data_IF_887588951642
#
_entry.id   IF_887588951642
#
_cell.length_a   1.000
_cell.length_b   1.000
_cell.length_c   1.000
_cell.angle_alpha   90.00
_cell.angle_beta   90.00
_cell.angle_gamma   90.00
#
_symmetry.space_group_name_H-M   'P 1'
#
loop_
_entity.id
_entity.type
_entity.pdbx_description
1 polymer ?
#
# COMPACT_ATOMS: atom_id res chain seq x y z
N UNK A 1 -1.38 13.08 -25.70
CA UNK A 1 -1.86 14.64 -25.77
C UNK A 1 -0.70 15.31 -25.53
N UNK A 2 0.54 16.04 -25.86
CA UNK A 2 2.01 16.20 -24.94
C UNK A 2 2.03 16.71 -23.60
N UNK A 3 0.96 17.53 -23.41
CA UNK A 3 0.98 18.30 -21.92
C UNK A 3 0.49 17.26 -20.90
N UNK A 4 -0.52 15.79 -20.81
CA UNK A 4 -0.09 15.17 -20.18
C UNK A 4 0.44 13.88 -19.73
N UNK A 5 1.50 14.10 -20.15
CA UNK A 5 2.77 13.10 -19.82
C UNK A 5 2.33 12.31 -18.35
N UNK A 6 2.42 13.18 -17.50
CA UNK A 6 3.02 12.46 -15.58
C UNK A 6 0.85 13.12 -15.42
N UNK A 7 0.51 11.76 -14.84
CA UNK A 7 -0.81 11.95 -13.66
C UNK A 7 -0.41 11.55 -12.08
N UNK A 8 -0.87 12.66 -11.49
CA UNK A 8 -0.42 12.39 -10.26
C UNK A 8 -2.33 12.76 -9.33
N UNK A 9 -2.07 12.04 -8.57
CA UNK A 9 -3.41 11.61 -7.45
C UNK A 9 -3.16 12.21 -6.03
N UNK A 10 -4.49 12.66 -5.39
CA UNK A 10 -3.78 13.48 -4.37
C UNK A 10 -5.37 13.96 -3.64
N UNK A 11 -5.62 14.29 -2.28
CA UNK A 11 -6.35 14.76 -1.59
C UNK A 11 -6.16 16.09 -1.56
N UNK A 12 -6.99 16.85 -1.65
CA UNK A 12 -7.14 18.54 -1.62
C UNK A 12 -8.08 18.98 -0.63
N UNK A 13 -7.86 19.78 0.10
CA UNK A 13 -8.96 20.95 0.53
C UNK A 13 -8.57 21.94 -0.12
N UNK A 14 -9.82 22.29 -0.94
CA UNK A 14 -9.25 23.96 -1.74
C UNK A 14 -8.86 25.12 -1.11
N UNK A 15 -9.97 25.44 0.35
CA UNK A 15 -9.66 26.31 1.06
C UNK A 15 -8.18 26.57 1.80
N UNK A 16 -7.31 25.11 1.87
CA UNK A 16 -6.49 25.19 2.22
C UNK A 16 -4.73 25.08 1.28
N UNK A 17 -5.46 25.20 -0.19
CA UNK A 17 -4.49 24.74 -1.09
C UNK A 17 -4.12 25.83 -1.27
N UNK A 18 -3.85 26.86 -0.58
CA UNK A 18 -3.42 28.48 -0.64
C UNK A 18 -1.67 28.72 -0.65
N UNK A 19 -1.22 28.95 -1.79
CA UNK A 19 0.40 29.43 -1.58
C UNK A 19 1.03 28.53 -2.40
N UNK A 20 0.94 27.57 -3.16
CA UNK A 20 1.57 26.80 -4.01
C UNK A 20 1.58 27.67 -5.05
N UNK A 21 2.79 28.19 -5.45
CA UNK A 21 3.44 28.85 -7.37
C UNK A 21 3.06 27.80 -8.05
N UNK A 22 3.66 26.58 -8.04
CA UNK A 22 3.65 25.59 -9.23
C UNK A 22 2.44 24.57 -9.47
N UNK A 23 1.20 24.70 -8.68
CA UNK A 23 -0.40 24.43 -8.71
C UNK A 23 -0.75 25.43 -9.12
N UNK A 24 -1.41 24.97 -10.81
CA UNK A 24 -2.58 25.90 -11.29
C UNK A 24 -3.70 25.18 -10.54
N UNK A 25 -4.74 26.07 -10.47
CA UNK A 25 -5.94 25.63 -9.93
C UNK A 25 -7.56 26.30 -10.86
N UNK A 26 -7.37 26.04 -12.36
CA UNK A 26 -7.88 26.83 -12.61
C UNK A 26 -9.85 26.42 -12.12
N UNK A 27 -10.64 27.37 -11.96
CA UNK A 27 -11.92 26.94 -11.51
C UNK A 27 -12.47 25.97 -10.97
N UNK A 28 -11.43 25.62 -9.86
CA UNK A 28 -11.44 24.68 -8.67
C UNK A 28 -13.03 24.48 -7.88
N UNK A 29 -13.86 23.46 -8.05
CA UNK A 29 -15.02 23.33 -7.13
C UNK A 29 -14.87 23.41 -5.83
N UNK A 30 -15.65 24.11 -4.69
CA UNK A 30 -14.92 24.37 -3.29
C UNK A 30 -15.49 22.89 -2.37
N UNK A 31 -15.57 21.90 -2.94
CA UNK A 31 -15.76 20.47 -2.35
C UNK A 31 -13.78 19.50 -2.01
N UNK A 32 -14.02 19.61 -1.19
CA UNK A 32 -12.36 18.57 -0.51
C UNK A 32 -13.08 17.02 -0.98
N UNK A 33 -11.91 16.56 -1.75
CA UNK A 33 -11.88 15.44 -2.49
C UNK A 33 -10.36 14.82 -2.55
N UNK A 34 -10.68 13.39 -3.59
CA UNK A 34 -9.50 12.69 -4.18
C UNK A 34 -9.56 14.14 -5.67
N UNK A 35 -8.42 14.68 -5.59
CA UNK A 35 -8.41 15.02 -7.67
C UNK A 35 -7.52 14.55 -8.20
N UNK A 36 -7.75 14.59 -9.65
CA UNK A 36 -6.20 14.11 -10.55
C UNK A 36 -6.17 15.72 -10.71
N UNK A 37 -4.03 15.67 -10.98
CA UNK A 37 -3.30 16.96 -11.71
C UNK A 37 -2.97 15.93 -12.48
N UNK A 38 -2.48 16.90 -13.66
CA UNK A 38 -1.64 16.48 -15.41
C UNK A 38 -0.33 17.76 -14.87
N UNK A 39 0.28 17.05 -16.11
CA UNK A 39 2.16 17.73 -16.00
C UNK A 39 2.43 16.88 -17.12
N UNK A 40 3.31 18.12 -18.05
CA UNK A 40 3.98 17.31 -19.16
C UNK A 40 5.54 17.47 -18.59
N UNK A 41 6.09 18.06 -17.50
CA UNK A 41 7.52 18.05 -17.06
C UNK A 41 7.70 17.22 -15.13
N UNK A 42 6.73 17.06 -15.04
CA UNK A 42 6.28 16.66 -13.66
C UNK A 42 6.55 17.55 -12.43
N UNK A 43 6.60 18.83 -12.92
CA UNK A 43 6.98 19.55 -12.22
C UNK A 43 6.05 20.67 -11.98
N UNK A 44 5.70 21.19 -12.82
CA UNK A 44 4.70 22.18 -12.95
C UNK A 44 3.34 21.45 -13.10
N UNK A 45 2.35 21.14 -12.40
CA UNK A 45 0.91 20.69 -12.25
C UNK A 45 -0.29 21.43 -12.20
N UNK A 46 -1.13 21.45 -13.01
CA UNK A 46 -2.29 21.70 -13.30
C UNK A 46 -3.49 20.74 -12.57
N UNK A 47 -4.14 20.88 -12.00
CA UNK A 47 -5.24 19.78 -11.08
C UNK A 47 -6.53 20.51 -11.67
N UNK A 48 -7.06 19.37 -12.12
CA UNK A 48 -8.37 19.31 -12.31
C UNK A 48 -9.63 20.26 -11.77
N UNK A 49 -10.10 20.57 -12.25
CA UNK A 49 -11.08 21.42 -11.43
C UNK A 49 -12.55 20.78 -10.18
N UNK A 50 -12.89 19.76 -10.58
CA UNK A 50 -13.85 18.70 -9.44
C UNK A 50 -13.03 17.67 -8.79
N UNK A 51 -13.44 17.43 -7.93
CA UNK A 51 -12.82 15.88 -7.59
C UNK A 51 -13.09 14.54 -8.05
N UNK A 52 -12.43 13.86 -8.60
CA UNK A 52 -12.74 12.34 -9.27
C UNK A 52 -13.47 11.63 -8.04
N UNK A 53 -13.06 12.17 -6.54
CA UNK A 53 -13.54 11.03 -5.87
C UNK A 53 -14.09 11.88 -4.19
N UNK A 54 -15.45 11.54 -4.19
CA UNK A 54 -15.50 12.21 -2.47
C UNK A 54 -14.38 11.09 -1.52
N UNK A 55 -14.52 11.89 -0.45
CA UNK A 55 -13.41 11.57 1.00
C UNK A 55 -12.30 12.12 1.14
N UNK A 56 -11.46 11.97 1.97
CA UNK A 56 -10.46 12.80 2.63
C UNK A 56 -9.36 11.83 3.17
N UNK A 57 -8.19 12.25 3.11
CA UNK A 57 -6.72 12.39 3.86
C UNK A 57 -6.13 11.30 2.72
N UNK A 58 -6.07 10.01 2.95
CA UNK A 58 -4.73 9.32 1.81
C UNK A 58 -5.83 8.44 1.05
N UNK A 59 -4.78 8.76 -0.19
CA UNK A 59 -4.78 8.62 -1.84
C UNK A 59 -3.22 7.91 -1.92
N UNK A 60 -3.72 6.53 -2.44
CA UNK A 60 -2.07 5.90 -3.08
C UNK A 60 -2.33 5.99 -4.41
N UNK A 61 -1.18 6.22 -5.17
CA UNK A 61 -1.35 5.53 -6.63
C UNK A 61 -0.13 5.44 -7.07
N UNK A 62 -0.04 4.23 -8.21
CA UNK A 62 1.02 3.37 -8.36
C UNK A 62 1.19 3.45 -9.81
N UNK A 63 1.79 3.89 -11.34
CA UNK A 63 1.75 3.01 -12.30
C UNK A 63 2.03 1.62 -12.32
N UNK A 64 1.22 0.54 -13.14
CA UNK A 64 1.57 -0.51 -12.89
C UNK A 64 1.56 -1.07 -14.15
N UNK A 65 2.55 -1.36 -14.51
CA UNK A 65 2.95 -1.43 -16.24
C UNK A 65 2.68 -2.79 -16.39
N UNK A 66 1.90 -3.49 -15.69
CA UNK A 66 1.39 -5.01 -16.22
C UNK A 66 -0.11 -5.31 -16.00
N UNK A 67 -0.93 -4.28 -15.63
CA UNK A 67 -2.19 -4.32 -15.42
C UNK A 67 -2.87 -5.17 -16.90
N UNK A 68 -2.54 -4.12 -18.17
CA UNK A 68 -2.76 -4.11 -19.88
C UNK A 68 -1.21 -4.09 -20.61
N UNK A 69 -1.91 -3.91 -21.74
CA UNK A 69 -0.66 -3.77 -22.74
C UNK A 69 -0.01 -2.31 -22.52
N UNK A 70 -1.49 -0.90 -21.99
CA UNK A 70 -1.36 -0.24 -21.98
C UNK A 70 -0.75 0.46 -20.70
N UNK A 71 -0.93 -0.58 -19.94
CA UNK A 71 -0.34 -0.40 -18.05
C UNK A 71 -1.72 0.81 -17.81
N UNK A 72 -2.13 0.90 -16.07
CA UNK A 72 -2.67 1.56 -15.86
C UNK A 72 -2.23 1.95 -14.29
N UNK A 73 -2.73 3.18 -13.75
CA UNK A 73 -2.43 3.81 -12.14
C UNK A 73 -3.18 2.67 -11.63
N UNK A 74 -3.20 1.82 -10.74
CA UNK A 74 -3.47 1.86 -9.78
C UNK A 74 -3.74 2.43 -8.31
N UNK A 75 -4.96 2.53 -7.77
CA UNK A 75 -5.09 3.81 -6.86
C UNK A 75 -5.90 3.11 -5.54
N UNK A 76 -5.81 3.37 -4.19
CA UNK A 76 -6.31 3.36 -2.86
C UNK A 76 -7.14 4.14 -2.55
N UNK A 77 -7.93 4.41 -2.12
CA UNK A 77 -8.92 5.11 -2.08
C UNK A 77 -9.67 4.94 -0.91
N UNK A 78 -8.50 6.24 0.62
CA UNK A 78 -9.23 5.88 1.90
C UNK A 78 -10.60 6.24 2.10
N UNK A 79 -11.31 5.18 2.38
CA UNK A 79 -12.72 5.41 2.94
C UNK A 79 -13.06 5.40 4.30
N UNK A 80 -14.31 5.75 5.26
CA UNK A 80 -14.14 5.16 6.62
C UNK A 80 -15.51 4.37 6.54
N UNK A 81 -16.05 3.78 6.96
CA UNK A 81 -17.62 2.79 7.72
C UNK A 81 -17.30 2.20 8.27
N UNK A 82 -18.31 1.57 8.63
CA UNK A 82 -19.01 0.29 9.99
C UNK A 82 -18.11 -1.21 9.14
N UNK A 83 -17.36 -1.48 10.11
CA UNK A 83 -17.31 -3.02 9.91
C UNK A 83 -16.97 -3.57 11.18
N UNK A 84 -16.97 -4.62 11.39
CA UNK A 84 -16.77 -5.77 12.83
C UNK A 84 -17.32 -5.14 13.81
N UNK A 85 -18.02 -4.08 13.90
CA UNK A 85 -18.67 -3.23 15.00
C UNK A 85 -18.03 -2.17 15.61
N UNK A 86 -17.23 -1.52 14.75
CA UNK A 86 -16.11 -0.66 14.94
C UNK A 86 -16.42 0.69 13.84
N UNK A 87 -16.50 1.88 13.65
CA UNK A 87 -15.74 2.72 12.28
C UNK A 87 -14.22 2.58 12.15
N UNK A 88 -14.39 1.93 11.16
CA UNK A 88 -12.72 1.97 10.81
C UNK A 88 -11.97 2.42 9.46
N UNK A 89 -11.01 2.68 9.31
CA UNK A 89 -10.54 3.10 8.04
C UNK A 89 -10.31 2.06 7.29
N UNK A 90 -10.63 1.83 5.93
CA UNK A 90 -10.54 1.26 4.77
C UNK A 90 -10.63 1.74 3.40
N UNK A 91 -9.80 0.86 2.57
CA UNK A 91 -9.67 1.05 1.55
C UNK A 91 -10.61 0.28 -0.07
N UNK A 92 -10.74 0.99 -0.93
CA UNK A 92 -11.22 0.67 -2.27
C UNK A 92 -10.27 0.79 -2.23
N UNK A 93 -10.76 0.28 -4.14
CA UNK A 93 -9.26 0.21 -5.32
C UNK A 93 -10.35 0.51 -6.34
N UNK A 94 -9.48 1.84 -6.84
CA UNK A 94 -9.78 1.92 -8.71
C UNK A 94 -8.74 1.59 -9.64
N UNK A 95 -8.66 2.25 -10.89
CA UNK A 95 -7.82 2.17 -11.62
C UNK A 95 -8.34 3.49 -12.98
N UNK A 96 -7.11 3.93 -13.32
CA UNK A 96 -6.68 4.77 -14.45
C UNK A 96 -6.16 4.33 -15.52
N UNK A 97 -6.88 3.98 -16.63
CA UNK A 97 -6.28 3.95 -17.52
C UNK A 97 -7.22 4.80 -19.15
N UNK A 98 -6.36 4.79 -20.22
CA UNK A 98 -6.90 5.73 -21.21
C UNK A 98 -7.77 7.07 -20.74
N UNK A 99 -7.42 7.57 -19.64
CA UNK A 99 -7.95 9.28 -19.26
C UNK A 99 -9.29 8.50 -18.56
N UNK A 100 -9.80 7.57 -17.92
CA UNK A 100 -10.90 7.57 -16.94
C UNK A 100 -10.61 6.13 -15.86
N UNK A 101 -10.93 6.79 -15.17
CA UNK A 101 -11.07 5.61 -13.76
C UNK A 101 -12.41 4.81 -13.76
N UNK A 102 -12.12 3.81 -13.76
CA UNK A 102 -12.80 2.39 -13.05
C UNK A 102 -13.64 2.83 -12.17
N UNK A 103 -15.08 2.57 -11.74
CA UNK A 103 -15.75 2.55 -10.60
C UNK A 103 -14.65 1.86 -9.54
N UNK A 104 -15.20 2.01 -7.98
CA UNK A 104 -14.60 2.06 -6.89
C UNK A 104 -14.62 0.21 -6.44
N UNK A 105 -13.97 -0.59 -6.63
CA UNK A 105 -14.06 -1.80 -5.34
C UNK A 105 -13.41 -1.84 -3.94
N UNK A 106 -14.43 -2.63 -3.06
CA UNK A 106 -13.52 -2.89 -1.80
C UNK A 106 -12.23 -3.66 -1.57
N UNK A 107 -11.41 -3.50 -1.30
CA UNK A 107 -10.05 -4.00 -1.43
C UNK A 107 -9.85 -4.15 0.31
N UNK A 108 -9.44 -3.61 1.18
CA UNK A 108 -9.24 -3.69 2.16
C UNK A 108 -10.01 -3.25 3.48
N UNK A 109 -10.81 -3.97 3.68
CA UNK A 109 -11.95 -3.90 4.92
C UNK A 109 -11.42 -4.99 5.97
N UNK A 110 -11.52 -4.29 7.18
CA UNK A 110 -11.07 -5.01 8.13
C UNK A 110 -11.80 -5.40 9.29
N UNK A 111 -11.62 -7.10 9.41
CA UNK A 111 -12.58 -7.41 9.87
C UNK A 111 -12.23 -8.51 11.40
N UNK A 112 -12.86 -9.50 11.87
CA UNK A 112 -12.79 -10.05 12.93
C UNK A 112 -11.29 -10.98 13.29
N UNK A 113 -11.13 -10.90 12.21
CA UNK A 113 -9.92 -11.93 12.03
C UNK A 113 -8.91 -10.99 12.18
N UNK A 114 -9.05 -9.90 11.65
CA UNK A 114 -7.72 -8.38 11.52
C UNK A 114 -7.68 -8.30 13.04
N UNK A 115 -8.66 -8.13 13.96
CA UNK A 115 -8.67 -7.59 15.23
C UNK A 115 -7.80 -9.00 15.88
N UNK A 116 -8.63 -10.22 15.47
CA UNK A 116 -7.63 -11.28 16.48
C UNK A 116 -5.86 -11.28 16.19
N UNK A 117 -5.69 -10.82 15.23
CA UNK A 117 -4.28 -10.82 15.03
C UNK A 117 -3.67 -9.63 15.90
N UNK A 118 -4.72 -8.26 15.53
CA UNK A 118 -4.55 -7.38 16.69
C UNK A 118 -4.28 -7.60 17.97
N UNK A 119 -5.08 -8.53 18.45
CA UNK A 119 -5.11 -8.86 20.08
C UNK A 119 -4.34 -9.92 20.33
N UNK A 120 -3.63 -10.61 19.44
CA UNK A 120 -2.67 -11.30 19.68
C UNK A 120 -1.10 -10.67 19.99
N UNK A 121 -1.31 -9.39 19.31
CA UNK A 121 -0.46 -8.33 19.64
C UNK A 121 -0.47 -7.07 20.59
N UNK A 122 -1.12 -8.10 21.84
CA UNK A 122 -1.94 -7.01 22.81
C UNK A 122 -2.56 -5.33 22.75
N UNK A 123 -3.20 -5.57 21.17
CA UNK A 123 -3.70 -4.42 20.69
C UNK A 123 -5.39 -4.99 20.61
N UNK A 124 -6.41 -3.95 21.43
CA UNK A 124 -7.60 -3.77 21.13
C UNK A 124 -8.33 -4.74 19.86
N UNK A 125 -8.09 -3.88 18.59
CA UNK A 125 -8.45 -3.61 17.27
C UNK A 125 -7.71 -3.66 16.27
N UNK A 126 -8.12 -3.48 14.71
CA UNK A 126 -7.30 -3.15 14.13
C UNK A 126 -7.70 -2.32 12.55
N UNK A 127 -7.44 -1.62 12.06
CA UNK A 127 -7.56 -1.29 10.99
C UNK A 127 -6.32 -0.66 9.93
N UNK A 128 -7.07 -0.17 8.24
CA UNK A 128 -5.94 -0.19 7.57
C UNK A 128 -5.70 1.40 7.23
N UNK A 129 -4.45 1.85 7.53
CA UNK A 129 -4.23 3.48 7.56
C UNK A 129 -3.98 4.39 6.40
N UNK A 130 -3.39 3.24 5.66
CA UNK A 130 -2.68 3.55 4.08
C UNK A 130 -2.32 2.46 3.65
N UNK A 131 -1.66 2.33 2.24
CA UNK A 131 -1.40 1.59 1.40
C UNK A 131 -0.05 1.70 0.09
N UNK A 132 0.59 0.77 0.56
CA UNK A 132 1.79 1.34 -0.51
C UNK A 132 1.43 -0.22 -1.97
N UNK A 133 1.88 -0.27 -3.21
CA UNK A 133 1.78 -0.43 -4.03
C UNK A 133 3.19 -1.14 -4.79
N UNK A 134 2.83 -2.64 -4.89
CA UNK A 134 4.37 -3.55 -5.23
C UNK A 134 4.01 -3.96 -6.37
N UNK A 135 4.01 -3.23 -7.48
CA UNK A 135 3.62 -3.77 -8.63
C UNK A 135 4.34 -5.09 -9.42
N UNK A 136 4.16 -6.41 -9.74
CA UNK A 136 4.52 -7.40 -10.03
C UNK A 136 4.06 -7.87 -11.73
N UNK A 137 4.71 -8.76 -12.27
CA UNK A 137 4.10 -8.70 -13.23
C UNK A 137 3.13 -10.16 -13.39
N UNK A 138 3.40 -11.18 -11.99
CA UNK A 138 2.11 -11.87 -11.89
C UNK A 138 1.29 -11.18 -10.61
N UNK A 139 0.88 -11.86 -9.70
CA UNK A 139 0.11 -11.31 -8.62
C UNK A 139 0.25 -9.79 -8.40
N UNK A 140 -0.93 -8.96 -7.84
CA UNK A 140 -1.36 -7.58 -7.34
C UNK A 140 -0.47 -7.82 -5.88
N UNK A 141 -0.02 -7.37 -5.33
CA UNK A 141 0.49 -7.10 -4.50
C UNK A 141 0.93 -5.42 -3.64
N UNK A 142 0.21 -5.31 -2.23
CA UNK A 142 -0.02 -4.05 -1.84
C UNK A 142 0.77 -4.39 -0.21
N UNK A 143 0.85 -2.95 0.00
CA UNK A 143 1.60 -3.39 1.48
C UNK A 143 0.84 -2.38 2.64
N UNK A 144 -0.18 -3.53 3.23
CA UNK A 144 -1.06 -2.42 3.44
C UNK A 144 -0.47 -2.16 5.11
N UNK A 145 -0.92 -0.68 5.48
CA UNK A 145 -0.60 -0.01 6.82
C UNK A 145 -1.28 -0.37 8.12
N UNK A 146 -1.18 -1.61 8.68
CA UNK A 146 -2.37 -2.26 9.68
C UNK A 146 -1.69 -1.07 11.33
N UNK A 147 -2.86 -0.39 11.22
CA UNK A 147 -2.82 0.23 12.38
C UNK A 147 -3.77 -0.48 13.82
N UNK A 148 -2.84 -0.86 14.25
CA UNK A 148 -3.11 -1.54 15.64
C UNK A 148 -3.37 -0.88 17.00
N UNK A 149 -5.17 -0.55 17.29
CA UNK A 149 -5.40 0.17 18.14
C UNK A 149 -5.36 -0.34 19.35
N UNK A 150 -4.61 0.74 20.03
CA UNK A 150 -4.68 0.88 22.21
C UNK A 150 -5.21 1.93 22.62
N UNK A 151 -5.34 1.29 23.77
CA UNK A 151 -6.81 2.36 24.54
C UNK A 151 -6.17 3.59 24.59
N UNK A 152 -6.96 4.27 25.31
CA UNK A 152 -8.18 4.79 24.78
C UNK A 152 -9.05 4.56 23.30
N UNK A 153 -9.87 4.07 23.21
CA UNK A 153 -10.40 4.13 21.70
C UNK A 153 -10.95 5.59 22.08
N UNK A 154 -11.54 6.23 20.74
CA UNK A 154 -12.19 7.21 20.35
C UNK A 154 -13.97 6.63 20.30
N UNK A 155 -14.31 7.91 20.48
CA UNK A 155 -16.04 7.75 20.49
C UNK A 155 -16.85 8.60 19.95
N UNK A 156 -17.44 8.15 19.00
CA UNK A 156 -17.97 9.57 18.37
C UNK A 156 -19.42 9.15 19.27
N UNK A 157 -20.14 10.68 19.67
CA UNK A 157 -21.16 11.17 20.96
C UNK A 157 -22.10 10.79 19.94
N UNK A 158 -22.77 11.69 19.06
CA UNK A 158 -23.41 11.51 17.67
C UNK A 158 -23.68 10.38 17.10
N UNK A 159 -22.91 9.64 17.14
CA UNK A 159 -22.98 8.27 16.05
C UNK A 159 -23.03 6.87 17.20
N UNK A 160 -22.69 7.33 18.49
CA UNK A 160 -22.58 5.78 19.14
C UNK A 160 -21.01 4.83 18.53
N UNK A 161 -20.16 4.77 17.34
CA UNK A 161 -19.61 4.03 17.43
C UNK A 161 -18.06 4.27 18.12
N UNK A 162 -17.17 3.35 18.63
CA UNK A 162 -16.52 3.41 18.74
C UNK A 162 -15.06 3.49 17.57
N UNK A 163 -13.66 4.14 17.51
CA UNK A 163 -13.02 3.93 16.38
C UNK A 163 -11.42 4.55 16.89
N UNK A 164 -10.51 3.69 16.03
CA UNK A 164 -9.17 3.88 16.54
C UNK A 164 -8.61 5.03 16.59
N UNK A 165 -8.03 6.10 17.80
CA UNK A 165 -7.35 7.05 17.70
C UNK A 165 -6.18 7.24 18.06
N UNK A 166 -5.05 6.05 18.54
CA UNK A 166 -3.98 5.77 19.14
C UNK A 166 -3.16 4.19 18.56
N UNK A 167 -2.19 4.09 18.41
CA UNK A 167 -1.43 2.66 18.31
C UNK A 167 -0.59 2.95 17.27
N UNK A 168 0.12 1.59 17.38
CA UNK A 168 0.90 1.51 16.46
C UNK A 168 0.92 1.08 14.69
N UNK A 169 1.50 1.53 13.92
CA UNK A 169 1.30 0.91 12.33
C UNK A 169 2.33 0.03 12.14
N UNK A 170 2.25 -1.27 11.41
CA UNK A 170 2.87 -1.89 11.06
C UNK A 170 2.46 -2.45 9.37
N UNK A 171 3.68 -3.29 8.75
CA UNK A 171 3.32 -3.13 7.73
C UNK A 171 2.75 -4.89 7.22
N UNK A 172 1.98 -5.00 6.60
CA UNK A 172 1.77 -6.76 6.51
C UNK A 172 1.51 -6.22 4.47
N UNK A 173 1.63 -7.66 3.69
CA UNK A 173 1.46 -7.92 2.51
C UNK A 173 0.01 -8.56 2.47
N UNK A 174 -0.69 -8.27 1.52
CA UNK A 174 -1.50 -8.18 0.85
C UNK A 174 -1.41 -8.50 -0.71
N UNK A 175 -2.42 -9.40 -1.24
CA UNK A 175 -2.37 -10.03 -2.54
C UNK A 175 -3.69 -10.42 -3.37
N UNK A 176 -3.48 -10.26 -4.63
CA UNK A 176 -4.33 -10.95 -5.43
C UNK A 176 -3.71 -11.70 -6.19
N UNK A 177 -4.00 -12.87 -6.52
CA UNK A 177 -3.64 -14.21 -7.54
C UNK A 177 -3.61 -13.91 -8.81
N UNK A 178 -5.12 -12.71 -9.08
CA UNK A 178 -5.24 -12.70 -10.35
C UNK A 178 -5.47 -11.33 -10.16
N UNK A 179 -5.28 -10.63 -11.55
CA UNK A 179 -5.47 -8.87 -11.06
C UNK A 179 -7.12 -8.66 -11.47
N UNK A 180 -7.54 -7.83 -10.50
CA UNK A 180 -8.61 -7.59 -10.19
C UNK A 180 -9.73 -8.84 -9.61
N UNK A 181 -9.21 -10.05 -8.95
CA UNK A 181 -9.71 -11.09 -8.13
C UNK A 181 -9.74 -10.38 -6.53
N UNK A 182 -9.98 -11.06 -5.71
CA UNK A 182 -10.51 -10.60 -4.55
C UNK A 182 -8.76 -10.77 -3.72
N UNK A 183 -8.47 -9.90 -3.03
CA UNK A 183 -7.31 -9.53 -1.88
C UNK A 183 -7.12 -10.60 -0.75
N UNK A 184 -5.93 -11.30 -0.84
CA UNK A 184 -5.98 -12.39 0.27
C UNK A 184 -4.76 -11.92 1.29
N UNK A 185 -4.69 -12.15 2.39
CA UNK A 185 -4.18 -12.14 3.57
C UNK A 185 -3.17 -13.43 3.35
N UNK A 186 -1.43 -13.37 3.72
CA UNK A 186 -0.80 -13.99 4.15
C UNK A 186 -1.17 -15.13 4.60
N UNK A 187 -1.38 -16.78 5.13
CA UNK A 187 -2.02 -17.69 6.14
C UNK A 187 -1.12 -16.88 8.01
N UNK A 188 -2.36 -16.98 8.37
CA UNK A 188 -2.00 -16.41 9.98
C UNK A 188 -1.47 -15.26 9.96
N UNK A 189 -2.04 -14.19 8.71
CA UNK A 189 -1.32 -12.54 8.93
C UNK A 189 -0.15 -11.91 9.80
N UNK A 190 0.96 -12.40 9.63
CA UNK A 190 1.95 -12.42 10.14
C UNK A 190 2.42 -10.56 9.29
N UNK A 191 2.73 -9.97 10.32
CA UNK A 191 3.96 -8.94 10.18
C UNK A 191 4.98 -9.25 9.02
N UNK A 192 4.99 -8.02 8.05
CA UNK A 192 5.71 -8.57 6.87
C UNK A 192 6.96 -7.45 7.53
N UNK A 193 7.13 -5.84 8.20
CA UNK A 193 7.66 -5.26 8.53
C UNK A 193 7.33 -4.91 10.01
N UNK A 194 7.41 -5.28 11.16
CA UNK A 194 7.10 -4.42 12.59
C UNK A 194 7.89 -3.80 13.26
N UNK A 195 7.59 -2.14 13.44
CA UNK A 195 7.57 -1.14 13.43
C UNK A 195 8.78 -1.66 15.10
N UNK A 196 7.64 -2.30 16.28
CA UNK A 196 8.82 -2.27 17.44
C UNK A 196 10.22 -2.93 17.48
N UNK A 197 10.24 -3.57 15.81
CA UNK A 197 11.73 -4.27 15.39
C UNK A 197 12.54 -3.37 14.81
N UNK A 198 11.84 -2.09 14.22
CA UNK A 198 12.77 -1.72 13.39
C UNK A 198 13.84 -0.63 13.96
N UNK A 199 14.40 -0.03 13.55
CA UNK A 199 15.49 0.82 14.28
C UNK A 199 14.88 2.16 15.20
N UNK A 200 16.24 2.37 16.07
CA UNK A 200 14.92 3.01 17.01
C UNK A 200 14.50 4.25 16.77
N UNK A 201 14.81 5.00 15.85
CA UNK A 201 14.21 6.14 14.84
C UNK A 201 12.64 5.83 14.38
N UNK A 202 12.20 4.29 14.29
CA UNK A 202 11.27 3.92 13.54
C UNK A 202 10.37 3.09 14.17
N UNK A 203 10.15 3.22 15.74
CA UNK A 203 9.80 1.74 16.66
C UNK A 203 8.60 2.40 17.22
N UNK A 204 8.06 3.37 16.63
CA UNK A 204 6.63 4.29 16.90
C UNK A 204 5.40 3.37 15.75
N UNK A 205 5.78 4.27 15.04
CA UNK A 205 5.21 3.56 13.61
C UNK A 205 5.95 3.80 11.95
N UNK A 206 5.37 2.79 11.38
CA UNK A 206 6.08 2.85 10.02
C UNK A 206 4.64 3.40 8.90
N UNK A 207 5.20 4.08 7.45
CA UNK A 207 4.47 4.09 6.71
C UNK A 207 4.83 4.42 5.25
N UNK A 208 4.51 3.75 4.61
CA UNK A 208 5.13 3.49 3.12
C UNK A 208 4.93 4.84 1.95
N UNK A 209 6.05 4.79 0.86
CA UNK A 209 5.58 5.46 0.07
C UNK A 209 4.76 5.43 -1.10
N UNK A 210 3.93 5.70 -1.67
CA UNK A 210 2.89 5.38 -2.91
C UNK A 210 3.03 4.06 -3.07
N UNK A 211 4.61 3.70 -3.81
CA UNK A 211 4.59 2.62 -4.21
C UNK A 211 6.72 2.01 -4.41
N UNK A 212 6.71 0.89 -4.56
CA UNK A 212 7.80 0.36 -4.62
C UNK A 212 8.52 1.00 -6.04
N UNK A 213 9.96 1.05 -6.38
CA UNK A 213 11.04 1.12 -7.07
C UNK A 213 11.75 0.06 -7.53
N UNK A 214 12.08 -0.23 -8.71
CA UNK A 214 12.92 -1.51 -9.14
C UNK A 214 14.61 -0.76 -9.42
N UNK A 215 15.23 -1.24 -8.91
CA UNK A 215 16.87 -0.35 -8.58
C UNK A 215 17.71 -1.26 -9.07
N UNK A 216 17.98 -2.18 -10.18
CA UNK A 216 18.86 -2.93 -10.61
C UNK A 216 18.69 -4.11 -10.35
N UNK A 217 19.23 -5.11 -9.31
CA UNK A 217 18.87 -6.47 -9.17
C UNK A 217 17.89 -6.02 -7.69
N UNK A 218 17.58 -5.25 -7.05
CA UNK A 218 17.07 -5.04 -6.08
C UNK A 218 15.52 -4.06 -6.55
N UNK A 219 14.60 -4.27 -5.15
CA UNK A 219 13.07 -3.37 -5.25
C UNK A 219 13.55 -3.21 -3.95
N UNK A 220 13.27 -1.36 -3.64
CA UNK A 220 13.31 -0.55 -2.91
C UNK A 220 12.01 0.00 -2.75
N UNK A 221 11.38 0.53 -1.12
CA UNK A 221 10.24 0.53 -0.87
C UNK A 221 10.64 1.88 0.25
N UNK A 222 10.54 2.94 -0.18
CA UNK A 222 11.36 4.43 0.80
C UNK A 222 9.76 3.99 2.28
N UNK A 223 10.57 4.33 3.18
CA UNK A 223 9.23 4.45 4.17
C UNK A 223 9.50 5.68 5.50
N UNK A 224 8.41 5.76 5.70
CA UNK A 224 8.69 7.00 6.78
C UNK A 224 8.64 6.91 8.31
N UNK A 225 9.10 6.50 8.98
CA UNK A 225 9.17 5.69 10.51
C UNK A 225 8.89 7.39 11.77
N UNK A 226 8.60 6.96 12.89
CA UNK A 226 8.42 7.72 13.61
C UNK A 226 8.90 6.65 15.27
N UNK A 227 9.40 7.68 16.05
CA UNK A 227 9.56 6.89 17.51
C UNK A 227 8.48 6.58 18.16
N UNK A 228 7.06 7.54 18.11
CA UNK A 228 6.21 7.74 18.80
C UNK A 228 4.73 6.91 17.76
N UNK A 229 3.86 6.52 18.75
CA UNK A 229 2.43 6.00 18.47
C UNK A 229 1.67 7.41 17.37
N UNK A 230 1.15 6.34 16.19
CA UNK A 230 0.14 7.20 15.33
C UNK A 230 -1.24 7.90 16.41
N UNK A 231 -0.97 9.28 16.61
CA UNK A 231 -2.32 9.99 17.43
C UNK A 231 -1.64 10.40 18.54
N UNK A 232 -0.88 10.01 18.92
CA UNK A 232 0.16 10.48 20.39
C UNK A 232 0.51 11.64 20.04
N UNK A 233 0.02 12.12 20.99
CA UNK A 233 0.77 13.79 21.14
C UNK A 233 1.31 14.26 22.47
N UNK A 234 1.14 13.07 23.80
CA UNK A 234 1.41 13.03 24.71
C UNK A 234 0.21 14.15 25.83
N UNK A 235 -0.44 13.81 26.87
CA UNK A 235 -1.65 14.01 27.41
C UNK A 235 -1.08 15.95 27.43
N UNK A 236 0.04 16.23 28.22
CA UNK A 236 0.80 17.31 28.33
C UNK A 236 1.49 17.98 27.69
N UNK A 237 1.47 18.29 26.31
CA UNK A 237 2.35 18.81 25.55
C UNK A 237 0.78 19.91 24.92
N UNK A 238 1.72 21.07 24.69
CA UNK A 238 0.53 21.78 23.64
C UNK A 238 0.99 21.80 22.59
N UNK A 239 -0.30 21.31 21.52
CA UNK A 239 0.31 20.72 20.12
C UNK A 239 1.29 21.85 19.68
N UNK A 240 0.86 23.26 19.69
CA UNK A 240 1.81 24.24 19.02
C UNK A 240 3.28 24.26 19.57
N UNK A 241 3.70 24.08 21.26
CA UNK A 241 4.91 24.06 21.24
C UNK A 241 5.66 22.76 21.11
N UNK A 242 4.67 21.53 20.32
CA UNK A 242 5.16 20.34 20.37
C UNK A 242 5.21 20.40 18.70
N UNK A 243 4.87 21.29 18.10
CA UNK A 243 5.10 21.89 16.44
C UNK A 243 5.99 22.39 16.69
N UNK A 244 6.58 23.35 17.19
CA UNK A 244 7.79 24.14 17.77
C UNK A 244 8.97 23.74 17.73
N UNK A 245 9.15 23.02 18.57
CA UNK A 245 10.22 21.90 19.29
C UNK A 245 10.27 21.30 17.80
N UNK A 246 9.28 20.06 17.07
CA UNK A 246 9.77 19.30 16.07
C UNK A 246 10.33 20.49 14.98
N UNK A 247 10.34 21.86 14.39
CA UNK A 247 10.65 22.34 13.27
C UNK A 247 12.40 22.89 13.57
N UNK A 248 12.66 22.49 15.20
CA UNK A 248 13.89 22.78 15.34
C UNK A 248 14.54 22.05 15.15
N UNK A 249 14.40 20.64 15.78
CA UNK A 249 15.03 19.10 15.94
C UNK A 249 14.61 18.60 14.69
N UNK A 250 15.03 18.86 13.46
CA UNK A 250 14.12 18.49 12.34
C UNK A 250 13.58 17.27 11.97
N UNK A 251 12.20 17.55 12.06
CA UNK A 251 11.14 17.31 12.09
C UNK A 251 11.06 16.16 13.07
N UNK A 252 8.97 15.39 13.09
CA UNK A 252 9.23 14.33 14.62
C UNK A 252 9.57 12.68 13.46
N UNK A 253 9.59 12.64 12.34
CA UNK A 253 9.33 11.72 11.15
C UNK A 253 11.09 11.55 10.90
N UNK A 254 11.69 10.50 10.04
CA UNK A 254 12.69 10.15 9.23
C UNK A 254 12.21 9.36 7.96
N UNK A 255 12.97 9.52 7.32
CA UNK A 255 12.87 8.66 5.96
C UNK A 255 13.65 7.29 6.10
N UNK A 256 13.46 6.16 5.62
CA UNK A 256 14.45 5.07 5.24
C UNK A 256 13.90 3.77 4.01
N UNK A 257 14.51 2.84 4.00
CA UNK A 257 13.93 2.26 2.83
C UNK A 257 14.59 0.55 3.61
N UNK A 258 13.21 0.17 2.97
CA UNK A 258 12.98 -1.38 3.03
C UNK A 258 13.77 -2.14 1.54
N UNK A 259 14.53 -2.77 0.80
CA UNK A 259 15.09 -3.54 0.38
C UNK A 259 15.08 -5.08 0.33
N UNK A 260 14.73 -5.59 -1.12
CA UNK A 260 14.67 -6.96 -1.13
C UNK A 260 15.39 -7.28 -2.93
N UNK A 261 15.68 -8.53 -3.10
CA UNK A 261 15.95 -8.92 -4.19
C UNK A 261 14.80 -8.66 -5.09
N UNK A 262 14.71 -8.65 -6.41
CA UNK A 262 13.52 -8.38 -7.51
C UNK A 262 13.37 -9.74 -7.69
N UNK A 263 11.68 -9.63 -8.08
CA UNK A 263 11.30 -10.81 -8.08
C UNK A 263 11.07 -11.97 -7.08
N UNK A 264 11.41 -11.75 -5.40
CA UNK A 264 11.43 -12.00 -4.57
C UNK A 264 10.49 -11.67 -3.07
N UNK A 265 9.42 -10.81 -3.82
CA UNK A 265 8.15 -10.59 -2.94
C UNK A 265 7.86 -11.30 -1.83
N UNK A 266 7.37 -12.06 -2.66
CA UNK A 266 6.40 -13.25 -2.47
C UNK A 266 7.43 -14.93 -2.83
N UNK A 267 6.51 -16.06 -2.12
CA UNK A 267 7.51 -16.79 -2.15
C UNK A 267 6.36 -18.17 -1.70
N UNK A 268 6.71 -19.57 -2.05
CA UNK A 268 5.84 -20.47 -1.55
C UNK A 268 7.03 -21.09 -0.60
N UNK A 269 6.47 -21.94 0.97
CA UNK A 269 7.11 -22.42 1.57
C UNK A 269 6.30 -24.04 1.75
N UNK A 270 7.01 -24.95 1.83
CA UNK A 270 6.82 -25.96 1.83
C UNK A 270 7.32 -27.14 2.87
N UNK A 271 6.94 -27.18 3.92
CA UNK A 271 7.63 -28.61 4.74
C UNK A 271 7.22 -29.96 4.32
N UNK A 272 6.38 -29.98 3.85
CA UNK A 272 5.97 -31.36 2.82
C UNK A 272 6.09 -31.66 1.69
N UNK A 273 5.77 -32.39 1.16
CA UNK A 273 5.90 -32.77 -0.65
C UNK A 273 4.54 -31.84 -1.17
N UNK A 274 4.87 -30.99 -1.53
CA UNK A 274 4.00 -30.31 -2.66
C UNK A 274 4.28 -30.00 -3.91
N UNK A 275 2.71 -29.89 -4.73
CA UNK A 275 3.26 -29.63 -6.18
C UNK A 275 2.47 -27.91 -6.49
N UNK A 276 3.07 -27.43 -6.84
CA UNK A 276 2.93 -25.95 -7.46
C UNK A 276 3.15 -25.93 -8.27
N UNK A 277 1.82 -25.81 -9.26
CA UNK A 277 1.88 -25.21 -10.85
C UNK A 277 2.08 -23.47 -10.72
N UNK A 278 3.05 -23.39 -11.39
CA UNK A 278 3.71 -21.70 -11.97
C UNK A 278 3.21 -21.56 -13.44
N UNK A 279 2.46 -20.27 -13.38
CA UNK A 279 2.49 -19.84 -14.91
C UNK A 279 3.97 -19.25 -15.17
N UNK A 280 4.32 -19.95 -16.12
CA UNK A 280 5.21 -19.19 -16.93
C UNK A 280 5.23 -17.34 -17.21
N UNK A 281 6.21 -16.82 -17.20
CA UNK A 281 5.74 -15.04 -17.83
C UNK A 281 6.19 -15.44 -19.21
N UNK A 282 5.62 -14.25 -20.01
CA UNK A 282 6.19 -13.77 -21.47
C UNK A 282 7.36 -14.62 -21.54
N UNK A 283 7.81 -15.08 -22.43
CA UNK A 283 9.00 -15.39 -23.16
C UNK A 283 9.92 -14.67 -23.90
N UNK A 284 10.90 -14.03 -23.62
CA UNK A 284 11.31 -13.14 -25.07
C UNK A 284 12.59 -13.98 -25.82
N UNK A 285 12.91 -13.39 -26.82
CA UNK A 285 13.95 -13.88 -27.55
C UNK A 285 15.46 -13.53 -27.16
N UNK A 286 15.69 -12.55 -25.90
CA UNK A 286 16.41 -12.20 -25.15
C UNK A 286 17.34 -12.75 -24.11
N UNK A 287 16.50 -13.53 -23.14
CA UNK A 287 16.53 -14.43 -22.48
C UNK A 287 17.44 -15.64 -22.44
N UNK A 288 18.23 -16.39 -21.36
CA UNK A 288 18.81 -17.59 -21.70
C UNK A 288 17.98 -18.76 -21.82
N UNK A 289 18.21 -19.92 -22.69
CA UNK A 289 17.23 -20.77 -22.68
C UNK A 289 17.33 -21.40 -21.75
N UNK A 290 16.08 -21.37 -20.82
CA UNK A 290 15.94 -22.87 -19.59
C UNK A 290 14.89 -22.37 -18.90
N UNK A 291 14.24 -23.37 -17.71
CA UNK A 291 13.83 -22.90 -17.14
C UNK A 291 14.29 -22.70 -15.86
N UNK A 292 13.76 -21.24 -15.07
CA UNK A 292 14.70 -20.99 -14.38
C UNK A 292 13.64 -20.03 -12.62
N UNK A 293 14.12 -21.27 -11.70
CA UNK A 293 13.53 -21.69 -10.41
C UNK A 293 14.30 -20.73 -9.25
N UNK A 294 13.46 -19.66 -8.75
CA UNK A 294 14.38 -19.87 -7.62
C UNK A 294 13.79 -20.23 -6.76
N UNK A 295 14.73 -21.06 -6.09
CA UNK A 295 14.44 -21.77 -5.21
C UNK A 295 15.75 -22.25 -3.70
N UNK A 296 15.17 -22.30 -2.80
CA UNK A 296 16.07 -22.66 -1.70
C UNK A 296 15.37 -24.21 -0.95
N UNK A 297 16.11 -25.68 -0.95
CA UNK A 297 15.87 -26.53 0.06
C UNK A 297 16.85 -26.45 0.82
N UNK A 298 16.25 -27.13 2.03
CA UNK A 298 16.87 -27.64 2.90
C UNK A 298 17.38 -29.06 2.81
N UNK A 299 18.41 -29.13 4.19
CA UNK A 299 18.95 -30.72 3.59
C UNK A 299 18.50 -31.73 3.65
N UNK A 300 18.34 -32.57 2.41
CA UNK A 300 18.06 -33.36 2.05
C UNK A 300 16.86 -33.17 1.02
N UNK A 301 16.46 -31.87 0.80
CA UNK A 301 15.27 -31.26 0.34
C UNK A 301 15.23 -31.34 -1.30
N UNK A 302 14.14 -31.62 -2.06
CA UNK A 302 14.78 -32.30 -3.61
C UNK A 302 13.67 -30.53 -4.53
N UNK A 303 13.84 -30.32 -5.35
CA UNK A 303 12.99 -29.62 -6.22
C UNK A 303 13.08 -30.59 -7.46
N UNK A 304 11.46 -31.07 -8.26
CA UNK A 304 11.46 -31.20 -9.75
C UNK A 304 10.56 -30.10 -10.28
N UNK A 305 11.29 -29.89 -11.34
CA UNK A 305 10.26 -29.66 -12.64
C UNK A 305 9.98 -29.88 -13.46
N UNK A 306 8.77 -29.67 -14.16
CA UNK A 306 8.77 -30.30 -15.26
C UNK A 306 7.60 -29.27 -16.39
N UNK A 307 8.18 -28.76 -17.29
CA UNK A 307 7.46 -28.00 -18.36
C UNK A 307 5.78 -28.54 -18.71
N UNK A 308 4.51 -27.75 -18.43
CA UNK A 308 3.54 -28.70 -18.73
C UNK A 308 3.05 -28.27 -20.38
N UNK A 309 2.20 -28.99 -21.18
CA UNK A 309 1.22 -28.67 -22.32
C UNK A 309 -0.38 -28.08 -21.82
N UNK A 310 -0.77 -27.65 -22.98
CA UNK A 310 -2.14 -27.15 -22.35
C UNK A 310 -2.94 -28.05 -22.32
N UNK A 311 -2.63 -29.36 -22.29
CA UNK A 311 -3.27 -30.31 -21.24
C UNK A 311 -2.65 -31.06 -19.48
N UNK A 312 -1.67 -30.24 -19.39
CA UNK A 312 -1.34 -30.25 -18.10
C UNK A 312 -0.44 -31.84 -18.48
N UNK A 313 0.23 -31.89 -19.72
CA UNK A 313 0.96 -33.13 -19.68
C UNK A 313 2.39 -33.14 -19.58
N UNK A 314 3.32 -33.60 -18.70
CA UNK A 314 4.58 -33.37 -19.17
C UNK A 314 5.32 -33.03 -20.49
N UNK A 315 6.07 -31.88 -20.85
CA UNK A 315 6.93 -32.06 -21.99
C UNK A 315 7.95 -32.73 -22.11
N UNK A 316 8.57 -33.77 -22.99
CA UNK A 316 9.78 -34.55 -22.93
C UNK A 316 10.97 -33.13 -23.07
N UNK A 317 12.18 -33.16 -22.03
CA UNK A 317 13.17 -32.73 -22.06
C UNK A 317 13.72 -32.37 -20.71
#
# INVERSE_FOLDING_TARGET
>A
VADQRYRGFGYLHPERATGFSNIQVPGMGQTPGYYTAYSADGINWTVEPDPLWDSADVIAAAWDPWFSDAGAARIALKRNGLSAGLFRRRFLTSEWCQGAATPEVSAFVADESDDQAARAHGCLSADYYGVSWLPTPGPTVAMVWMFRHIPPMGRSADRLWNYGSLGQVDLELRYQPERGGRWLSLPGKPDWVNAAQAPEWARGCLYGASHAIHVGDETWLYVTGTTELHGYTGSSVDRQSYRDDQATAGGFARIGRLTWPRHRILGVRARLQEQVDLLSGPVTADEPAGLFINAHTGTGGRLRAALLDAKYQPIPG
#
